data_IF_093078748471
#
_entry.id   IF_093078748471
#
_cell.length_a   1.000
_cell.length_b   1.000
_cell.length_c   1.000
_cell.angle_alpha   90.00
_cell.angle_beta   90.00
_cell.angle_gamma   90.00
#
_symmetry.space_group_name_H-M   'P 1'
#
loop_
_entity.id
_entity.type
_entity.pdbx_description
1 polymer ?
#
# COMPACT_ATOMS: atom_id res chain seq x y z
N UNK A 1 3.08 6.99 -3.43
CA UNK A 1 3.77 5.06 -3.49
C UNK A 1 3.71 4.34 -4.36
N UNK A 2 4.90 3.36 -4.06
CA UNK A 2 5.50 2.42 -5.45
C UNK A 2 4.61 1.03 -5.17
N UNK A 3 4.98 0.54 -5.97
CA UNK A 3 4.34 -0.83 -5.56
C UNK A 3 5.05 -1.89 -4.61
N UNK A 4 6.59 -1.55 -4.68
CA UNK A 4 7.12 -1.85 -3.63
C UNK A 4 6.92 -1.39 -1.75
N UNK A 5 6.47 -0.12 -1.65
CA UNK A 5 6.34 0.26 -0.46
C UNK A 5 4.37 -0.21 -0.44
N UNK A 6 3.70 -0.91 -0.91
CA UNK A 6 2.67 -0.96 -1.03
C UNK A 6 2.69 -2.37 -0.22
N UNK A 7 3.16 -3.32 -0.69
CA UNK A 7 3.64 -4.15 -0.28
C UNK A 7 4.18 -4.01 0.92
N UNK A 8 5.16 -3.79 1.32
CA UNK A 8 5.94 -3.45 2.93
C UNK A 8 5.06 -3.10 3.47
N UNK A 9 4.02 -2.08 3.45
CA UNK A 9 3.61 -1.56 4.55
C UNK A 9 2.19 -2.27 4.39
N UNK A 10 1.66 -3.27 3.54
CA UNK A 10 0.32 -4.26 4.06
C UNK A 10 1.52 -5.06 4.74
N UNK A 11 2.51 -5.49 5.00
CA UNK A 11 3.00 -6.74 5.34
C UNK A 11 3.57 -6.07 7.00
N UNK A 12 4.17 -4.70 6.99
CA UNK A 12 4.48 -3.94 8.58
C UNK A 12 2.71 -4.23 8.99
N UNK A 13 1.75 -4.05 8.27
CA UNK A 13 0.36 -3.79 8.68
C UNK A 13 -0.11 -5.45 9.65
N UNK A 14 0.48 -6.17 8.98
CA UNK A 14 -0.35 -7.64 9.02
C UNK A 14 -1.29 -7.85 8.49
N UNK A 15 -1.36 -7.13 7.48
CA UNK A 15 -2.59 -7.43 6.23
C UNK A 15 -2.24 -8.18 5.41
N UNK A 16 -3.09 -9.41 4.82
CA UNK A 16 -3.19 -9.90 3.12
C UNK A 16 -3.61 -9.22 2.28
N UNK A 17 -3.16 -9.33 1.40
CA UNK A 17 -4.18 -8.48 -0.08
C UNK A 17 -5.60 -8.56 0.03
N UNK A 18 -6.11 -10.03 0.26
CA UNK A 18 -7.31 -9.90 0.32
C UNK A 18 -8.20 -8.96 1.73
N UNK A 19 -7.26 -8.92 2.22
CA UNK A 19 -7.86 -8.08 3.72
C UNK A 19 -7.63 -6.40 3.62
N UNK A 20 -6.57 -6.32 2.71
CA UNK A 20 -6.59 -4.80 2.56
C UNK A 20 -8.00 -4.27 1.67
N UNK A 21 -7.24 -5.02 0.18
CA UNK A 21 -8.70 -5.23 -0.60
C UNK A 21 -9.94 -5.14 0.10
N UNK A 22 -10.24 -6.15 1.08
CA UNK A 22 -11.42 -5.83 1.71
C UNK A 22 -11.83 -4.54 2.26
N UNK A 23 -10.89 -4.32 3.11
CA UNK A 23 -11.00 -2.80 4.04
C UNK A 23 -10.91 -1.33 3.19
N UNK A 24 -9.87 -1.80 1.72
CA UNK A 24 -10.45 -0.70 0.71
C UNK A 24 -11.52 -0.97 0.21
N UNK A 25 -12.41 -1.23 -0.16
CA UNK A 25 -13.01 -1.68 -0.77
C UNK A 25 -13.24 -2.06 -2.10
N UNK A 26 -11.96 -2.53 -2.69
CA UNK A 26 -11.84 -2.81 -4.00
C UNK A 26 -11.52 -4.25 -4.15
N UNK A 27 -11.75 -4.83 -5.42
CA UNK A 27 -11.00 -5.92 -5.82
C UNK A 27 -9.67 -6.35 -5.69
N UNK A 28 -9.63 -7.28 -4.54
CA UNK A 28 -8.05 -7.88 -4.69
C UNK A 28 -6.90 -8.05 -6.04
N UNK A 29 -7.80 -8.57 -6.94
CA UNK A 29 -6.62 -8.18 -8.06
C UNK A 29 -5.91 -6.89 -8.41
N UNK A 30 -6.68 -5.92 -7.97
CA UNK A 30 -6.49 -4.71 -8.44
C UNK A 30 -4.66 -4.60 -7.24
N UNK A 31 -4.69 -5.11 -6.36
CA UNK A 31 -3.61 -4.95 -5.03
C UNK A 31 -2.65 -5.77 -5.60
N UNK A 32 -2.96 -7.07 -5.61
CA UNK A 32 -2.27 -8.27 -6.66
C UNK A 32 -1.59 -7.20 -7.97
N UNK A 33 -1.93 -6.89 -8.73
CA UNK A 33 -1.36 -6.28 -10.11
C UNK A 33 -0.43 -4.99 -9.86
N UNK A 34 -1.07 -4.26 -8.58
CA UNK A 34 0.09 -3.39 -8.59
C UNK A 34 0.89 -3.77 -7.96
N UNK A 35 0.70 -4.66 -6.77
CA UNK A 35 2.73 -5.10 -6.31
C UNK A 35 3.37 -6.20 -7.19
N UNK A 36 2.38 -6.27 -7.96
CA UNK A 36 3.69 -7.17 -8.95
C UNK A 36 3.88 -6.13 -10.53
N UNK A 37 3.26 -5.12 -10.41
CA UNK A 37 3.77 -4.21 -11.62
C UNK A 37 3.05 -4.63 -12.78
N UNK A 38 2.02 -5.57 -12.55
CA UNK A 38 1.75 -5.80 -14.25
C UNK A 38 0.13 -4.61 -14.64
N UNK A 39 0.01 -3.75 -13.36
CA UNK A 39 -1.38 -2.99 -13.59
C UNK A 39 -1.33 -1.62 -12.51
N UNK A 40 -1.65 -0.64 -13.06
CA UNK A 40 -1.90 0.33 -12.09
C UNK A 40 -3.15 0.75 -12.04
N UNK A 41 -3.78 0.63 -10.84
CA UNK A 41 -4.97 1.09 -10.37
C UNK A 41 -4.88 2.78 -10.23
N UNK A 42 -6.46 3.11 -10.69
CA UNK A 42 -7.27 4.39 -11.30
C UNK A 42 -6.21 5.22 -9.66
N UNK A 43 -6.30 6.72 -9.61
CA UNK A 43 -5.74 7.86 -8.38
C UNK A 43 -6.61 7.40 -7.58
N UNK A 44 -7.75 7.49 -7.36
CA UNK A 44 -8.73 7.27 -6.14
C UNK A 44 -8.53 5.32 -5.65
N UNK A 45 -8.52 4.80 -6.15
CA UNK A 45 -8.37 3.68 -5.98
C UNK A 45 -6.84 3.68 -5.18
N UNK A 46 -5.97 4.09 -5.49
CA UNK A 46 -4.27 4.59 -5.21
C UNK A 46 -4.25 5.15 -3.77
N UNK A 47 -5.11 6.15 -3.87
CA UNK A 47 -5.70 7.22 -3.12
C UNK A 47 -6.52 6.19 -1.23
N UNK A 48 -7.29 5.27 -1.68
CA UNK A 48 -7.51 4.60 -0.73
C UNK A 48 -6.58 3.28 -0.15
N UNK A 49 -6.05 2.96 -0.92
CA UNK A 49 -5.09 1.77 -0.50
C UNK A 49 -3.95 2.73 0.16
N UNK A 50 -3.84 3.58 -0.13
CA UNK A 50 -2.65 4.77 0.78
C UNK A 50 -3.31 4.87 2.39
N UNK A 51 -4.50 5.10 2.01
CA UNK A 51 -5.30 5.52 2.90
C UNK A 51 -5.41 4.75 4.20
N UNK A 52 -5.79 3.64 4.04
CA UNK A 52 -5.82 2.66 4.41
C UNK A 52 -4.70 2.44 5.48
N UNK A 53 -3.43 1.67 4.15
CA UNK A 53 -2.38 1.75 5.05
C UNK A 53 -1.68 2.77 6.30
N UNK A 54 -2.25 4.03 6.05
CA UNK A 54 -1.75 4.93 6.44
C UNK A 54 -2.55 4.97 7.72
N UNK A 55 -4.20 4.54 8.12
CA UNK A 55 -4.56 4.31 8.97
C UNK A 55 -4.23 3.41 10.37
N UNK A 56 -3.73 2.30 9.43
CA UNK A 56 -2.97 1.48 9.92
C UNK A 56 -1.88 1.70 10.78
N UNK A 57 -1.31 3.08 10.75
CA UNK A 57 -0.26 2.99 10.90
C UNK A 57 0.83 2.71 10.29
N UNK A 58 0.94 3.16 9.11
CA UNK A 58 2.40 3.25 8.26
C UNK A 58 2.59 4.32 7.57
N UNK A 59 3.91 4.90 7.40
CA UNK A 59 4.41 6.28 7.26
C UNK A 59 5.14 5.80 5.60
N UNK A 60 4.95 6.54 5.02
CA UNK A 60 5.50 6.22 3.69
C UNK A 60 6.95 7.05 3.92
N UNK A 61 8.21 6.64 3.45
CA UNK A 61 8.93 7.60 3.35
C UNK A 61 9.59 7.37 2.19
N UNK A 62 9.63 8.92 1.53
CA UNK A 62 10.01 9.37 -0.09
C UNK A 62 11.08 10.32 -0.11
N UNK A 63 11.82 10.28 0.19
CA UNK A 63 12.72 11.62 0.05
C UNK A 63 14.35 11.06 -0.48
N UNK A 64 14.89 11.77 -1.03
CA UNK A 64 16.26 11.71 -1.43
C UNK A 64 17.01 11.57 -0.47
N UNK A 65 17.26 11.58 0.58
CA UNK A 65 18.46 11.41 1.94
C UNK A 65 18.04 9.91 2.56
N UNK A 66 16.80 9.92 2.74
CA UNK A 66 16.63 8.52 3.24
C UNK A 66 15.99 6.72 2.62
N UNK A 67 15.57 7.65 0.69
CA UNK A 67 15.42 6.85 -0.18
C UNK A 67 13.83 6.54 -0.29
N UNK A 68 13.52 5.95 -0.77
CA UNK A 68 11.90 5.42 -0.48
C UNK A 68 11.56 3.99 0.59
N UNK A 69 10.81 3.89 1.02
CA UNK A 69 10.65 2.67 1.92
C UNK A 69 8.76 3.00 2.88
N UNK A 70 9.23 2.40 3.98
CA UNK A 70 7.88 2.32 4.92
C UNK A 70 7.95 2.34 6.38
N UNK A 71 7.56 2.84 7.50
CA UNK A 71 7.98 2.61 8.42
C UNK A 71 6.35 2.70 9.52
N UNK A 72 7.00 1.54 10.71
CA UNK A 72 5.65 1.49 11.20
C UNK A 72 5.61 2.66 12.56
N UNK A 73 4.70 3.28 12.46
CA UNK A 73 4.35 4.35 12.99
C UNK A 73 3.83 4.14 14.66
N UNK A 74 4.62 4.24 15.39
CA UNK A 74 4.02 3.49 16.71
C UNK A 74 4.46 4.80 17.78
#
# INVERSE_FOLDING_TARGET
MTPAQCRAGRILAGLSQAELAEIAVIPATLITDYETGVGMPEPRDLAEIRSVLEWAGIEFVENERDGVGVRLRK
#
